data_IF_588278438470
#
_entry.id   IF_588278438470
#
_cell.length_a   1.000
_cell.length_b   1.000
_cell.length_c   1.000
_cell.angle_alpha   90.00
_cell.angle_beta   90.00
_cell.angle_gamma   90.00
#
_symmetry.space_group_name_H-M   'P 1'
#
loop_
_entity.id
_entity.type
_entity.pdbx_description
1 polymer ?
#
# COMPACT_ATOMS: atom_id res chain seq x y z
N UNK A 1 -9.21 13.75 -1.51
CA UNK A 1 -10.91 14.17 -1.49
C UNK A 1 -11.07 15.87 -1.36
N UNK A 2 -10.90 16.95 -2.01
CA UNK A 2 -11.38 17.84 -1.95
C UNK A 2 -12.91 18.28 -0.79
N UNK A 3 -12.42 19.07 0.39
CA UNK A 3 -13.81 18.94 1.61
C UNK A 3 -14.74 19.69 1.16
N UNK A 4 -15.51 19.58 0.03
CA UNK A 4 -16.62 20.06 -0.60
C UNK A 4 -17.12 19.25 -1.47
N UNK A 5 -18.68 19.51 -1.31
CA UNK A 5 -19.87 18.41 -1.95
C UNK A 5 -20.91 19.69 -2.05
N UNK A 6 -21.74 19.29 -3.17
CA UNK A 6 -23.03 20.22 -3.80
C UNK A 6 -23.91 19.08 -2.93
N UNK A 7 -24.72 20.47 -2.21
CA UNK A 7 -26.30 20.20 -1.80
C UNK A 7 -27.18 19.83 -3.17
N UNK A 8 -27.93 18.54 -2.72
CA UNK A 8 -28.71 18.35 -4.15
C UNK A 8 -30.08 19.45 -4.22
N UNK A 9 -30.17 19.76 -3.24
CA UNK A 9 -31.83 20.53 -2.47
C UNK A 9 -31.62 21.84 -3.03
N UNK A 10 -30.43 22.57 -2.59
CA UNK A 10 -30.19 23.75 -2.60
C UNK A 10 -28.85 24.40 -3.22
N UNK A 11 -28.26 23.35 -4.22
CA UNK A 11 -27.59 23.66 -5.37
C UNK A 11 -26.18 24.27 -4.61
N UNK A 12 -26.21 24.63 -3.55
CA UNK A 12 -25.00 25.24 -2.90
C UNK A 12 -23.57 24.07 -2.48
N UNK A 13 -22.48 24.39 -2.34
CA UNK A 13 -21.16 24.43 -2.42
C UNK A 13 -21.05 24.35 -0.40
N UNK A 14 -20.78 23.13 0.24
CA UNK A 14 -21.12 23.02 1.38
C UNK A 14 -19.42 22.04 1.87
N UNK A 15 -19.11 22.27 3.07
CA UNK A 15 -17.87 21.01 3.40
C UNK A 15 -18.72 19.47 3.26
N UNK A 16 -18.51 18.58 3.19
CA UNK A 16 -18.07 16.98 3.51
C UNK A 16 -18.42 16.79 5.05
N UNK A 17 -19.74 15.98 5.54
CA UNK A 17 -19.26 15.43 6.89
C UNK A 17 -18.82 13.96 6.58
N UNK A 18 -17.27 13.98 6.74
CA UNK A 18 -16.38 13.07 6.78
C UNK A 18 -16.59 11.75 7.83
N UNK A 19 -17.47 11.96 8.83
CA UNK A 19 -17.95 11.11 10.14
C UNK A 19 -18.39 9.54 9.45
N UNK A 20 -19.15 9.57 8.30
CA UNK A 20 -20.07 8.77 7.89
C UNK A 20 -18.51 8.07 6.78
N UNK A 21 -17.82 8.69 6.24
CA UNK A 21 -16.68 8.07 5.47
C UNK A 21 -15.88 7.53 5.93
N UNK A 22 -15.34 8.35 7.31
CA UNK A 22 -14.72 7.16 8.20
C UNK A 22 -14.85 6.06 9.24
N UNK A 23 -16.35 6.27 8.88
CA UNK A 23 -17.01 5.04 10.00
C UNK A 23 -16.92 4.04 8.85
N UNK A 24 -17.23 3.94 7.58
CA UNK A 24 -17.14 3.15 6.66
C UNK A 24 -15.70 2.79 6.12
N UNK A 25 -14.40 3.21 6.61
CA UNK A 25 -13.71 3.14 6.40
C UNK A 25 -12.78 1.36 6.01
N UNK A 26 -13.02 0.49 6.94
CA UNK A 26 -12.88 -0.98 7.14
C UNK A 26 -13.53 -1.43 5.74
N UNK A 27 -14.69 -1.21 5.48
CA UNK A 27 -15.96 -1.44 4.52
C UNK A 27 -15.10 -1.11 3.05
N UNK A 28 -15.18 0.06 2.98
CA UNK A 28 -14.57 0.15 1.70
C UNK A 28 -13.05 -0.47 1.50
N UNK A 29 -12.86 -0.23 2.49
CA UNK A 29 -11.06 -1.09 2.13
C UNK A 29 -11.23 -2.49 2.05
N UNK A 30 -12.23 -3.56 2.86
CA UNK A 30 -12.57 -4.73 2.18
C UNK A 30 -13.33 -4.78 0.34
N UNK A 31 -13.85 -3.78 0.21
CA UNK A 31 -14.14 -3.83 -1.30
C UNK A 31 -12.80 -3.64 -2.16
N UNK A 32 -12.02 -2.64 -2.03
CA UNK A 32 -10.68 -2.08 -2.32
C UNK A 32 -10.29 -3.42 -2.86
N UNK A 33 -9.61 -4.42 -1.29
CA UNK A 33 -9.04 -5.35 -1.95
C UNK A 33 -9.67 -6.33 -2.57
N UNK A 34 -10.89 -6.15 -2.56
CA UNK A 34 -11.68 -7.99 -3.28
C UNK A 34 -11.43 -7.41 -4.68
N UNK A 35 -11.75 -6.47 -5.32
CA UNK A 35 -11.40 -5.88 -6.63
C UNK A 35 -10.05 -5.88 -7.05
N UNK A 36 -8.94 -5.29 -6.18
CA UNK A 36 -7.62 -5.73 -6.45
C UNK A 36 -7.35 -7.07 -6.97
N UNK A 37 -7.53 -7.78 -5.40
CA UNK A 37 -7.23 -9.33 -5.56
C UNK A 37 -8.11 -10.30 -6.70
N UNK A 38 -9.33 -9.48 -7.31
CA UNK A 38 -10.29 -10.25 -8.81
C UNK A 38 -9.45 -9.41 -10.03
N UNK A 39 -8.89 -8.23 -9.97
CA UNK A 39 -8.06 -7.96 -11.06
C UNK A 39 -6.32 -8.35 -10.80
N UNK A 40 -5.87 -9.09 -9.73
CA UNK A 40 -4.35 -9.35 -9.58
C UNK A 40 -4.84 -11.17 -10.72
N UNK A 41 -5.85 -11.74 -9.71
CA UNK A 41 -5.96 -12.91 -10.54
C UNK A 41 -6.64 -13.00 -12.22
N UNK A 42 -7.12 -12.17 -12.68
CA UNK A 42 -7.42 -11.57 -14.52
C UNK A 42 -5.92 -11.43 -15.22
N UNK A 43 -5.22 -11.04 -14.68
CA UNK A 43 -3.80 -10.44 -14.67
C UNK A 43 -2.67 -11.71 -14.58
N UNK A 44 -3.43 -12.97 -13.93
CA UNK A 44 -2.84 -14.35 -13.67
C UNK A 44 -1.92 -14.62 -12.46
N UNK A 45 -1.89 -13.95 -11.66
CA UNK A 45 -1.54 -13.66 -10.53
C UNK A 45 -2.27 -15.11 -9.29
N UNK A 46 -1.43 -15.64 -8.87
CA UNK A 46 -2.25 -16.07 -7.95
C UNK A 46 -2.24 -15.45 -6.17
N UNK A 47 -3.24 -15.11 -5.48
CA UNK A 47 -3.85 -13.89 -4.52
C UNK A 47 -3.49 -15.15 -3.67
N UNK A 48 -2.63 -14.85 -2.57
CA UNK A 48 -2.57 -15.68 -0.65
C UNK A 48 -3.24 -14.63 0.02
N UNK A 49 -3.85 -14.78 0.76
CA UNK A 49 -4.83 -14.01 1.25
C UNK A 49 -4.27 -13.81 2.87
N UNK A 50 -4.43 -12.92 3.47
CA UNK A 50 -3.64 -12.63 4.90
C UNK A 50 -5.18 -11.97 5.47
N UNK A 51 -5.61 -11.91 6.89
CA UNK A 51 -5.97 -11.33 7.30
C UNK A 51 -5.73 -10.52 9.31
N UNK A 52 -5.54 -9.88 9.38
CA UNK A 52 -4.93 -9.61 10.54
C UNK A 52 -6.17 -9.67 11.88
N UNK A 53 -5.30 -9.49 12.96
CA UNK A 53 -6.18 -9.21 14.50
C UNK A 53 -7.85 -8.69 14.37
N UNK A 54 -7.25 -7.77 13.55
CA UNK A 54 -8.33 -6.40 13.28
C UNK A 54 -9.39 -7.04 12.53
N UNK A 55 -9.20 -8.34 11.61
CA UNK A 55 -10.20 -8.52 10.91
C UNK A 55 -10.07 -7.30 9.24
N UNK A 56 -8.93 -7.00 8.83
CA UNK A 56 -8.53 -6.09 7.95
C UNK A 56 -8.26 -7.76 7.00
N UNK A 57 -8.56 -7.61 5.73
CA UNK A 57 -7.92 -8.06 5.09
C UNK A 57 -7.13 -7.90 3.63
N UNK A 58 -6.06 -8.31 3.84
CA UNK A 58 -4.63 -8.19 3.10
C UNK A 58 -4.47 -9.44 2.32
N UNK A 59 -3.36 -9.25 1.30
CA UNK A 59 -3.07 -10.47 0.31
C UNK A 59 -1.88 -9.99 -0.36
N UNK A 60 -0.90 -11.12 -0.85
CA UNK A 60 0.20 -10.89 -1.32
C UNK A 60 0.10 -12.19 -2.88
N UNK A 61 0.81 -11.28 -3.67
CA UNK A 61 1.55 -12.09 -4.70
C UNK A 61 2.19 -13.42 -4.86
N UNK A 62 2.08 -14.63 -4.65
CA UNK A 62 2.90 -15.92 -4.42
C UNK A 62 3.81 -15.88 -5.49
N UNK A 63 3.41 -14.95 -6.33
CA UNK A 63 4.84 -15.06 -7.79
C UNK A 63 5.74 -14.14 -6.83
N UNK A 64 5.80 -13.19 -6.42
CA UNK A 64 6.57 -12.16 -6.01
C UNK A 64 7.24 -12.80 -4.71
N UNK A 65 8.65 -12.73 -4.23
CA UNK A 65 9.37 -13.61 -3.56
C UNK A 65 9.20 -12.16 -2.45
N UNK A 66 9.15 -13.40 -1.11
CA UNK A 66 9.37 -12.55 0.34
C UNK A 66 10.22 -11.57 0.43
N UNK A 67 11.64 -12.32 0.18
CA UNK A 67 12.81 -11.31 0.03
C UNK A 67 12.59 -9.83 -0.74
N UNK A 68 12.37 -10.20 -1.54
CA UNK A 68 12.12 -8.65 -2.86
C UNK A 68 10.79 -7.95 -1.87
N UNK A 69 9.76 -8.53 -1.63
CA UNK A 69 8.82 -7.02 -0.63
C UNK A 69 9.51 -6.89 0.23
N UNK A 70 9.89 -7.30 0.93
CA UNK A 70 10.94 -6.86 1.46
C UNK A 70 12.10 -5.55 1.50
N UNK A 71 12.98 -6.09 0.31
CA UNK A 71 13.94 -5.37 -0.29
C UNK A 71 13.39 -3.73 -0.78
N UNK A 72 11.93 -4.03 -1.25
CA UNK A 72 11.19 -3.15 -1.53
C UNK A 72 10.62 -2.16 -0.47
N UNK A 73 10.40 -2.69 0.66
CA UNK A 73 9.55 -2.12 2.37
C UNK A 73 10.55 -1.20 2.42
N UNK A 74 11.80 -0.23 1.98
CA UNK A 74 12.55 0.78 2.42
C UNK A 74 12.19 1.23 3.66
N UNK A 75 10.91 1.74 3.91
CA UNK A 75 10.42 2.63 4.33
C UNK A 75 9.84 2.17 5.76
N UNK A 76 8.98 0.42 5.52
CA UNK A 76 9.22 -0.06 6.77
C UNK A 76 9.87 -0.73 7.48
N UNK A 77 11.55 -0.84 6.88
CA UNK A 77 12.47 -0.84 7.67
C UNK A 77 12.84 0.10 8.73
N UNK A 78 12.67 1.77 7.87
CA UNK A 78 13.38 2.64 8.61
C UNK A 78 12.73 3.06 9.75
N UNK A 79 11.08 3.02 10.25
CA UNK A 79 10.31 2.76 11.11
C UNK A 79 10.56 2.27 11.89
N UNK A 80 10.76 0.84 11.74
CA UNK A 80 11.12 -0.39 12.78
C UNK A 80 12.13 0.05 13.45
N UNK A 81 13.53 0.24 12.61
CA UNK A 81 14.39 0.30 13.04
C UNK A 81 14.19 2.03 13.74
N UNK A 82 13.61 2.98 13.73
CA UNK A 82 13.64 3.78 14.57
C UNK A 82 12.30 4.04 15.98
N UNK A 83 11.79 2.78 15.53
CA UNK A 83 11.31 2.53 17.03
C UNK A 83 11.97 1.47 17.97
N UNK A 84 12.37 0.79 17.15
CA UNK A 84 13.75 -0.37 17.95
C UNK A 84 14.65 0.47 18.74
N UNK A 85 15.32 1.62 17.96
CA UNK A 85 15.90 2.27 18.70
C UNK A 85 15.32 3.62 19.93
N UNK A 86 14.42 3.54 20.12
CA UNK A 86 13.58 4.10 21.17
C UNK A 86 13.34 3.10 22.22
N UNK A 87 13.39 1.84 22.26
CA UNK A 87 13.26 0.61 22.94
C UNK A 87 11.84 -0.40 22.91
N UNK A 88 10.98 0.01 21.60
CA UNK A 88 10.21 -0.71 21.09
C UNK A 88 10.17 -1.06 20.44
N UNK A 89 9.04 -1.92 19.97
CA UNK A 89 8.73 -2.47 18.83
C UNK A 89 7.45 -1.68 17.70
N UNK A 90 7.14 -2.42 16.50
CA UNK A 90 5.70 -1.98 15.55
C UNK A 90 4.83 -2.72 15.99
N UNK A 91 5.03 -3.92 17.09
CA UNK A 91 3.74 -4.55 17.94
C UNK A 91 3.33 -3.94 19.22
N UNK A 92 4.14 -3.75 19.84
CA UNK A 92 3.85 -2.90 21.02
C UNK A 92 4.15 -1.73 21.15
N UNK A 93 4.51 -0.61 20.16
CA UNK A 93 4.39 0.62 20.06
C UNK A 93 2.80 1.07 20.37
N UNK A 94 2.57 2.24 20.40
CA UNK A 94 1.55 3.00 20.66
C UNK A 94 1.48 3.39 19.38
N UNK A 95 0.04 4.17 18.87
CA UNK A 95 -0.28 4.50 17.47
C UNK A 95 0.86 5.90 17.34
N UNK A 96 0.54 6.21 18.13
CA UNK A 96 1.43 8.54 18.58
C UNK A 96 2.92 7.70 18.31
N UNK A 97 3.61 6.68 19.20
CA UNK A 97 4.74 6.36 18.98
C UNK A 97 5.24 5.71 17.62
N UNK A 98 4.50 5.00 16.85
CA UNK A 98 4.23 4.92 15.32
C UNK A 98 4.16 6.33 14.53
N UNK A 99 2.96 6.65 14.60
CA UNK A 99 2.83 8.42 13.96
C UNK A 99 4.36 8.73 14.00
N UNK A 100 4.98 9.21 15.39
CA UNK A 100 5.90 10.20 15.63
C UNK A 100 7.28 9.32 14.66
N UNK A 101 7.56 8.10 14.66
CA UNK A 101 8.60 6.91 14.25
C UNK A 101 8.56 7.40 12.62
N UNK A 102 7.43 7.77 12.38
CA UNK A 102 7.04 7.47 10.69
C UNK A 102 7.25 8.99 10.37
N UNK A 103 6.94 10.26 10.90
CA UNK A 103 7.10 11.49 10.64
C UNK A 103 9.24 11.69 10.98
N UNK A 104 9.75 11.70 11.93
CA UNK A 104 10.91 11.55 12.29
C UNK A 104 11.51 11.14 11.01
N UNK A 105 11.42 9.71 10.75
CA UNK A 105 12.45 9.23 9.69
C UNK A 105 11.72 9.32 8.19
N UNK A 106 11.10 10.25 7.72
CA UNK A 106 10.79 11.02 6.55
C UNK A 106 11.41 11.93 6.29
N UNK A 107 12.27 11.50 5.07
CA UNK A 107 12.99 12.11 3.94
C UNK A 107 12.40 12.66 3.38
N UNK A 108 12.77 14.24 3.14
CA UNK A 108 12.60 15.17 1.93
C UNK A 108 11.93 14.76 0.92
N UNK A 109 10.72 14.58 -0.67
CA UNK A 109 11.04 14.50 -1.95
C UNK A 109 12.06 14.84 -2.38
N UNK A 110 12.93 13.82 -3.17
CA UNK A 110 13.77 14.99 -4.46
C UNK A 110 13.43 14.58 -5.57
N UNK A 111 13.80 15.36 -6.56
CA UNK A 111 13.56 14.71 -8.13
C UNK A 111 14.37 13.35 -8.68
N UNK A 112 14.25 12.56 -9.28
CA UNK A 112 14.94 11.30 -9.22
C UNK A 112 14.39 11.03 -10.90
N UNK A 113 15.39 10.84 -11.34
CA UNK A 113 15.45 9.69 -12.65
C UNK A 113 14.73 8.67 -12.55
N UNK A 114 13.69 8.78 -13.46
CA UNK A 114 12.71 7.96 -13.50
C UNK A 114 12.97 6.54 -14.15
N UNK A 115 13.72 7.02 -15.46
CA UNK A 115 14.39 6.04 -15.86
C UNK A 115 15.66 5.01 -15.05
N UNK A 116 16.55 5.49 -14.69
CA UNK A 116 17.45 5.03 -13.49
C UNK A 116 16.42 4.75 -12.55
N UNK A 117 15.66 5.28 -12.03
CA UNK A 117 14.98 4.05 -11.00
C UNK A 117 14.37 3.08 -11.24
N UNK A 118 13.35 3.14 -12.35
CA UNK A 118 12.95 1.90 -13.24
C UNK A 118 13.75 0.50 -13.44
N UNK A 119 15.37 1.05 -13.58
CA UNK A 119 16.17 -0.05 -14.23
C UNK A 119 16.84 -0.21 -13.20
N UNK A 120 17.03 0.50 -11.84
CA UNK A 120 17.20 -0.08 -10.16
C UNK A 120 16.00 -1.42 -9.83
N UNK A 121 14.96 -0.84 -10.29
CA UNK A 121 13.90 -1.60 -9.63
C UNK A 121 13.85 -2.97 -10.13
N UNK A 122 14.17 -3.14 -11.96
CA UNK A 122 14.54 -4.16 -12.20
C UNK A 122 15.67 -5.32 -11.67
N UNK A 123 16.61 -4.30 -11.86
CA UNK A 123 17.74 -5.12 -11.00
C UNK A 123 17.87 -5.58 -9.83
N UNK A 124 17.16 -4.97 -9.09
CA UNK A 124 16.66 -5.60 -7.70
C UNK A 124 16.06 -6.51 -7.97
N UNK A 125 14.91 -6.59 -8.75
CA UNK A 125 14.10 -7.98 -8.69
C UNK A 125 14.52 -8.99 -9.47
N UNK A 126 15.58 -8.81 -10.29
CA UNK A 126 16.21 -9.93 -10.67
C UNK A 126 17.35 -10.80 -9.58
N UNK A 127 17.93 -9.61 -8.93
CA UNK A 127 18.41 -10.34 -7.77
C UNK A 127 17.95 -11.04 -6.37
N UNK A 128 16.70 -10.43 -6.48
CA UNK A 128 15.77 -11.65 -5.81
C UNK A 128 15.03 -12.64 -6.37
N UNK A 129 15.49 -12.95 -7.86
CA UNK A 129 15.00 -14.15 -8.36
C UNK A 129 13.86 -13.76 -9.09
N UNK A 130 13.10 -12.56 -8.99
CA UNK A 130 11.82 -12.08 -9.95
C UNK A 130 12.70 -11.74 -11.49
N UNK A 131 11.93 -11.93 -12.51
CA UNK A 131 11.99 -11.39 -13.73
C UNK A 131 10.94 -10.92 -14.19
N UNK A 132 10.77 -9.36 -13.98
CA UNK A 132 9.64 -8.69 -14.51
C UNK A 132 8.92 -8.80 -15.83
N UNK A 133 9.69 -8.88 -16.99
CA UNK A 133 9.86 -9.31 -17.94
C UNK A 133 8.67 -10.60 -18.31
N UNK A 134 8.77 -11.99 -17.32
CA UNK A 134 8.21 -12.74 -17.48
C UNK A 134 7.17 -12.80 -16.44
N UNK A 135 6.36 -11.99 -16.26
CA UNK A 135 4.73 -11.60 -15.94
C UNK A 135 3.78 -12.98 -16.24
N UNK A 136 2.78 -13.06 -15.58
CA UNK A 136 1.74 -14.67 -15.95
C UNK A 136 1.05 -13.89 -17.05
N UNK A 137 0.98 -14.89 -18.25
CA UNK A 137 -0.17 -14.30 -19.10
C UNK A 137 -1.41 -14.44 -18.55
N UNK A 138 -2.03 -13.33 -18.47
CA UNK A 138 -3.49 -13.54 -17.81
C UNK A 138 -3.66 -12.39 -18.75
N UNK A 139 -5.46 -12.02 -18.28
CA UNK A 139 -6.36 -11.19 -19.39
C UNK A 139 -5.36 -9.84 -19.28
N UNK A 140 -5.22 -9.42 -20.18
CA UNK A 140 -4.98 -7.71 -20.03
C UNK A 140 -5.27 -6.99 -19.80
N UNK A 141 -5.86 -6.34 -18.33
CA UNK A 141 -6.96 -5.37 -18.02
C UNK A 141 -6.71 -4.05 -18.69
N UNK A 142 -7.77 -3.84 -19.61
CA UNK A 142 -7.71 -2.18 -19.97
C UNK A 142 -7.97 -1.30 -18.65
N UNK A 143 -7.16 -0.52 -18.86
CA UNK A 143 -7.38 0.65 -18.14
C UNK A 143 -8.65 1.22 -17.90
N UNK A 144 -9.51 1.31 -17.30
CA UNK A 144 -10.94 1.94 -17.17
C UNK A 144 -10.77 3.97 -17.59
#
# INVERSE_FOLDING_TARGET
MANVTRDPETGAWRSIDSREIYAAQAEANALYMNELARGAREAGYTVDWTVNDKCHPSFELREVPEALREAWSSRKAEIDAALEARGTTRADATADQKQAAALDTRQAKDVQDRAALAEDWRSTARTHGFEPEQRPLGRTLDAA
#
